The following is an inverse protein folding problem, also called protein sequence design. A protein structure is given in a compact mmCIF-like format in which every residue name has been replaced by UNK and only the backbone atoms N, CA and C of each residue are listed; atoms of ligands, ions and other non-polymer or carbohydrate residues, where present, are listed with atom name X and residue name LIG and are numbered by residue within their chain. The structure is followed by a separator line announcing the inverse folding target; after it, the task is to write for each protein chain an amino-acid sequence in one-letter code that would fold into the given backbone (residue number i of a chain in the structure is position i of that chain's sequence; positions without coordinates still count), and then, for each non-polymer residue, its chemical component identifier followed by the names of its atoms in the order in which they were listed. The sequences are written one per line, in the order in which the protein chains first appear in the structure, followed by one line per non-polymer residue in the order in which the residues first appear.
data_IF_861278302968
#
_entry.id   IF_861278302968
#
_cell.length_a   1.000
_cell.length_b   1.000
_cell.length_c   1.000
_cell.angle_alpha   90.00
_cell.angle_beta   90.00
_cell.angle_gamma   90.00
#
_symmetry.space_group_name_H-M   'P 1'
#
loop_
_entity.id
_entity.type
_entity.pdbx_description
1 polymer ?
#
# COMPACT_ATOMS: atom_id res chain seq x y z
N UNK A 1 3.14 4.41 25.11
CA UNK A 1 4.33 4.69 25.35
C UNK A 1 4.88 5.78 24.70
N UNK A 2 5.37 6.86 24.75
CA UNK A 2 5.43 7.94 24.50
C UNK A 2 6.39 7.99 23.76
N UNK A 3 6.41 8.68 22.09
CA UNK A 3 7.15 8.91 21.28
C UNK A 3 7.72 10.41 21.58
N UNK A 4 9.22 9.78 22.02
CA UNK A 4 9.96 11.48 22.27
C UNK A 4 10.64 11.59 20.62
N UNK A 5 10.42 12.96 20.64
CA UNK A 5 11.02 13.69 19.59
C UNK A 5 12.46 13.95 19.85
N UNK A 6 13.42 12.67 19.31
CA UNK A 6 14.77 12.43 19.41
C UNK A 6 15.79 13.74 18.95
N UNK A 7 14.92 14.19 17.85
CA UNK A 7 15.89 15.69 17.56
C UNK A 7 14.23 16.64 17.27
N UNK A 8 13.80 17.41 18.14
CA UNK A 8 13.22 18.38 17.64
C UNK A 8 13.58 19.50 16.30
N UNK A 9 14.53 19.88 16.22
CA UNK A 9 15.43 20.68 15.24
C UNK A 9 15.35 20.36 13.76
N UNK A 10 15.26 18.45 13.71
CA UNK A 10 15.60 18.14 12.28
C UNK A 10 14.37 18.31 11.40
N UNK A 11 14.21 19.00 10.45
CA UNK A 11 13.89 18.87 9.07
C UNK A 11 13.06 17.32 8.50
N UNK A 12 12.02 16.55 9.15
CA UNK A 12 11.68 15.42 8.51
C UNK A 12 11.42 15.71 7.36
N UNK A 13 12.15 14.56 6.47
CA UNK A 13 11.50 14.46 5.21
C UNK A 13 10.40 13.26 5.16
N UNK A 14 9.62 13.62 4.09
CA UNK A 14 8.30 12.23 4.19
C UNK A 14 8.90 12.02 2.19
N UNK A 15 9.49 11.15 2.14
CA UNK A 15 8.79 10.58 0.71
C UNK A 15 7.53 10.19 0.27
N UNK A 16 6.58 10.90 0.01
CA UNK A 16 5.82 10.63 -0.27
C UNK A 16 5.49 10.01 -2.44
N UNK A 17 4.72 9.14 -2.36
CA UNK A 17 4.81 8.22 -3.45
C UNK A 17 3.44 7.73 -3.60
N UNK A 18 2.69 7.59 -4.53
CA UNK A 18 1.34 6.82 -4.97
C UNK A 18 2.03 5.45 -5.08
N UNK A 19 1.14 4.32 -4.13
CA UNK A 19 1.27 3.16 -4.12
C UNK A 19 0.13 2.26 -5.33
N UNK A 20 -0.78 2.88 -6.47
CA UNK A 20 -1.43 2.49 -6.71
C UNK A 20 -1.14 1.37 -7.46
N UNK A 21 0.04 0.98 -7.96
CA UNK A 21 0.12 -0.48 -8.80
C UNK A 21 0.30 -1.18 -7.99
N UNK A 22 0.89 -0.87 -7.22
CA UNK A 22 0.80 -2.04 -5.77
C UNK A 22 -0.39 -2.69 -5.40
N UNK A 23 -1.63 -2.33 -5.48
CA UNK A 23 -3.19 -2.95 -4.99
C UNK A 23 -3.36 -4.17 -6.40
N UNK A 24 -2.90 -4.04 -7.61
CA UNK A 24 -2.80 -5.03 -8.15
C UNK A 24 -2.06 -6.70 -7.71
N UNK A 25 -1.71 -6.61 -6.85
CA UNK A 25 -1.04 -7.42 -6.01
C UNK A 25 -1.96 -8.47 -4.96
N UNK A 26 -2.97 -7.79 -4.83
CA UNK A 26 -3.82 -7.93 -4.24
C UNK A 26 -4.95 -8.57 -4.22
N UNK A 27 -5.24 -9.70 -4.90
CA UNK A 27 -6.32 -10.60 -5.65
C UNK A 27 -7.76 -10.44 -4.37
N UNK A 28 -8.45 -10.28 -5.43
CA UNK A 28 -10.28 -10.38 -4.75
C UNK A 28 -10.09 -11.71 -5.12
N UNK A 29 -10.96 -11.95 -3.99
CA UNK A 29 -11.56 -13.65 -4.08
C UNK A 29 -12.58 -14.23 -5.20
N UNK A 30 -12.65 -14.59 -5.54
CA UNK A 30 -13.33 -15.15 -7.30
C UNK A 30 -14.70 -15.51 -6.68
N UNK A 31 -15.43 -15.55 -5.34
CA UNK A 31 -16.78 -15.40 -5.59
C UNK A 31 -17.09 -13.68 -5.24
N UNK A 32 -16.28 -12.97 -5.50
CA UNK A 32 -16.56 -11.13 -4.78
C UNK A 32 -15.99 -10.42 -6.55
N UNK A 33 -15.36 -11.14 -7.08
CA UNK A 33 -14.71 -9.97 -8.17
C UNK A 33 -15.64 -9.59 -9.41
N UNK A 34 -17.19 -10.57 -9.08
CA UNK A 34 -18.19 -9.83 -9.79
C UNK A 34 -18.95 -8.33 -9.25
N UNK A 35 -18.31 -7.89 -8.18
CA UNK A 35 -18.55 -6.10 -7.47
C UNK A 35 -17.71 -5.37 -8.15
N UNK A 36 -16.41 -5.91 -8.74
CA UNK A 36 -15.27 -5.04 -9.64
C UNK A 36 -15.52 -5.56 -11.01
N UNK A 37 -16.64 -5.09 -11.63
CA UNK A 37 -17.12 -4.80 -12.71
C UNK A 37 -17.03 -3.60 -13.65
N UNK A 38 -16.39 -3.45 -15.10
CA UNK A 38 -16.57 -2.55 -15.37
C UNK A 38 -17.00 -3.09 -16.95
N UNK A 39 -18.02 -1.99 -17.47
CA UNK A 39 -18.74 -2.03 -19.30
C UNK A 39 -18.27 -1.03 -19.72
N UNK A 40 -17.93 -1.27 -21.26
CA UNK A 40 -17.03 -0.36 -22.10
C UNK A 40 -18.33 -0.61 -23.47
N UNK A 41 -19.27 -0.26 -23.01
CA UNK A 41 -20.64 0.29 -24.26
C UNK A 41 -20.53 -0.03 -25.78
N UNK A 42 -19.52 0.56 -26.02
CA UNK A 42 -19.36 1.02 -27.62
C UNK A 42 -18.32 -0.07 -28.11
N UNK A 43 -17.54 -0.80 -27.19
CA UNK A 43 -17.18 -2.64 -27.65
C UNK A 43 -17.86 -3.73 -27.36
N UNK A 44 -19.03 -3.47 -26.78
CA UNK A 44 -19.52 -4.57 -25.99
C UNK A 44 -18.64 -5.56 -24.92
N UNK A 45 -17.87 -4.65 -24.17
CA UNK A 45 -16.78 -5.79 -23.59
C UNK A 45 -17.26 -5.38 -21.93
N UNK A 46 -17.11 -6.59 -21.44
CA UNK A 46 -16.92 -6.38 -19.63
C UNK A 46 -15.80 -6.69 -19.28
N UNK A 47 -14.65 -6.09 -18.38
CA UNK A 47 -13.66 -6.09 -17.28
C UNK A 47 -14.42 -6.21 -16.39
N UNK A 48 -13.66 -7.65 -15.70
CA UNK A 48 -13.64 -8.14 -14.75
C UNK A 48 -12.01 -7.75 -13.71
N UNK A 49 -12.44 -6.89 -12.52
CA UNK A 49 -11.11 -6.55 -12.33
C UNK A 49 -10.65 -7.75 -11.18
N UNK A 50 -9.75 -8.54 -11.22
CA UNK A 50 -8.75 -9.40 -10.36
C UNK A 50 -8.55 -8.88 -9.20
N UNK A 51 -8.16 -7.90 -8.74
CA UNK A 51 -7.26 -7.21 -7.87
C UNK A 51 -8.15 -6.18 -7.27
N UNK A 52 -7.88 -5.47 -5.82
CA UNK A 52 -8.37 -4.87 -5.41
C UNK A 52 -8.23 -3.41 -6.21
N UNK A 53 -9.45 -2.59 -6.92
CA UNK A 53 -9.56 -1.69 -6.81
C UNK A 53 -8.35 -0.65 -6.26
N UNK A 54 -7.77 -0.04 -6.76
CA UNK A 54 -7.26 1.89 -6.15
C UNK A 54 -9.06 2.60 -6.06
N UNK A 55 -8.67 3.19 -4.80
CA UNK A 55 -10.19 4.12 -4.16
C UNK A 55 -11.78 3.01 -3.90
N UNK A 56 -10.95 1.79 -4.15
CA UNK A 56 -12.17 1.28 -2.92
C UNK A 56 -12.05 1.06 -1.55
N UNK A 57 -12.98 1.46 -0.48
CA UNK A 57 -13.19 1.59 0.53
C UNK A 57 -12.04 0.72 1.24
N UNK A 58 -12.50 -0.62 0.84
CA UNK A 58 -11.20 -2.11 1.49
C UNK A 58 -10.16 -2.24 0.85
N UNK A 59 -9.51 -1.00 -0.10
CA UNK A 59 -8.36 -1.64 -0.91
C UNK A 59 -7.10 -1.32 0.71
N UNK A 60 -7.03 0.08 1.34
CA UNK A 60 -6.03 0.15 1.77
C UNK A 60 -5.83 -1.07 2.98
N UNK A 61 -6.83 -1.54 3.29
CA UNK A 61 -7.03 -2.11 4.74
C UNK A 61 -6.83 -3.75 4.17
N UNK A 62 -6.66 -3.71 3.14
CA UNK A 62 -6.20 -5.07 2.25
C UNK A 62 -4.77 -5.25 2.14
N UNK A 63 -4.50 -3.57 1.66
CA UNK A 63 -3.11 -3.54 1.35
C UNK A 63 -1.91 -3.94 2.70
N UNK A 64 -2.80 -2.83 3.62
CA UNK A 64 -2.10 -3.26 4.86
C UNK A 64 -1.75 -4.65 5.85
N UNK A 65 -2.33 -5.31 4.90
CA UNK A 65 -2.22 -6.72 5.84
C UNK A 65 -0.74 -7.56 4.75
N UNK A 66 -0.80 -7.17 3.28
CA UNK A 66 -0.18 -7.54 2.85
C UNK A 66 1.05 -6.91 2.57
N UNK A 67 1.36 -5.33 2.95
CA UNK A 67 2.65 -4.66 3.24
C UNK A 67 3.26 -5.03 4.65
N UNK A 68 2.12 -5.44 5.31
CA UNK A 68 2.69 -5.94 6.83
C UNK A 68 3.35 -7.24 6.83
N UNK A 69 3.04 -8.07 6.12
CA UNK A 69 3.45 -9.70 5.53
C UNK A 69 4.96 -9.17 4.68
N UNK A 70 5.35 -8.29 3.98
CA UNK A 70 6.08 -7.84 3.10
C UNK A 70 7.48 -6.87 4.16
N UNK A 71 6.93 -6.27 5.27
CA UNK A 71 7.84 -5.95 5.97
C UNK A 71 7.84 -6.49 7.04
N UNK A 72 7.47 -7.75 7.33
CA UNK A 72 7.96 -8.78 8.32
C UNK A 72 8.87 -10.19 7.79
N UNK A 73 8.55 -10.37 6.39
CA UNK A 73 9.43 -10.95 5.60
C UNK A 73 11.03 -10.45 5.34
N UNK A 74 10.93 -9.28 4.97
CA UNK A 74 12.32 -8.79 4.44
C UNK A 74 12.93 -7.08 5.50
N UNK A 75 12.15 -7.15 6.88
CA UNK A 75 12.55 -6.57 7.73
C UNK A 75 12.04 -4.93 7.06
N UNK A 76 12.51 -3.91 8.32
CA UNK A 76 12.16 -2.51 7.87
C UNK A 76 12.75 -1.97 6.64
N UNK A 77 12.78 -1.46 5.37
CA UNK A 77 13.82 -1.00 4.67
C UNK A 77 14.01 0.04 5.35
N UNK A 78 15.04 0.35 6.69
CA UNK A 78 16.06 1.47 7.21
C UNK A 78 17.18 1.33 5.72
N UNK A 79 16.98 2.07 4.82
CA UNK A 79 18.16 2.67 3.95
C UNK A 79 19.52 3.50 4.70
N UNK A 80 20.00 2.04 5.06
CA UNK A 80 21.50 1.88 5.59
C UNK A 80 22.77 3.27 5.02
N UNK A 81 22.50 3.40 4.17
CA UNK A 81 23.44 4.19 3.38
C UNK A 81 22.95 5.91 3.42
N UNK A 82 22.04 6.22 3.71
CA UNK A 82 21.99 7.42 4.58
C UNK A 82 22.46 8.43 6.16
N UNK A 83 23.38 8.92 5.94
CA UNK A 83 24.50 9.03 7.36
C UNK A 83 22.98 10.05 7.88
N UNK A 84 22.01 10.31 7.12
CA UNK A 84 21.14 11.08 7.79
C UNK A 84 19.40 10.50 7.72
N UNK A 85 19.18 9.27 7.43
CA UNK A 85 17.93 8.83 7.47
C UNK A 85 16.94 7.77 8.06
N UNK A 86 17.01 8.05 9.54
CA UNK A 86 16.34 7.40 10.29
C UNK A 86 14.63 6.77 9.30
N UNK A 87 14.58 6.03 9.16
CA UNK A 87 13.02 5.26 9.20
C UNK A 87 12.67 4.91 10.15
N UNK A 88 12.08 5.15 11.17
CA UNK A 88 11.41 4.25 12.63
C UNK A 88 9.93 4.01 12.29
N UNK A 89 9.80 2.65 11.75
CA UNK A 89 9.16 1.99 11.97
C UNK A 89 8.32 1.10 13.46
N UNK A 90 7.61 1.93 14.21
CA UNK A 90 7.15 1.50 14.97
C UNK A 90 5.50 1.21 15.07
N UNK A 91 5.40 0.07 15.05
CA UNK A 91 3.56 -0.57 15.48
C UNK A 91 3.20 0.35 16.19
#
# INVERSE_FOLDING_TARGET
MGCQLAHPDRAVKVMADDVNSAYRNACIHSGSVHLFTGHIPEDGVIIIDMSAGFGWTGSSGTYNILGGVVAFVHGPACDVTDPAGSLTTTR
#
